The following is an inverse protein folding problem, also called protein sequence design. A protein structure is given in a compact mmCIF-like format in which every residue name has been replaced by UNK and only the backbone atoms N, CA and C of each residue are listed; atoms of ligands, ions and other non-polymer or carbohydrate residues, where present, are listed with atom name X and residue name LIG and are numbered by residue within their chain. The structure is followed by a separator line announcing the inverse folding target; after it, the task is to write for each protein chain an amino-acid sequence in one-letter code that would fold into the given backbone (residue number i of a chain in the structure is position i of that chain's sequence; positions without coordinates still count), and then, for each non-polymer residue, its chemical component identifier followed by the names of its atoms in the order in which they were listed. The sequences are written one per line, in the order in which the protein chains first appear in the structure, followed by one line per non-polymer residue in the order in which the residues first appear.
data_IF_776393747130
#
_entry.id   IF_776393747130
#
_cell.length_a   1.000
_cell.length_b   1.000
_cell.length_c   1.000
_cell.angle_alpha   90.00
_cell.angle_beta   90.00
_cell.angle_gamma   90.00
#
_symmetry.space_group_name_H-M   'P 1'
#
loop_
_entity.id
_entity.type
_entity.pdbx_description
1 polymer ?
#
# COMPACT_ATOMS: atom_id res chain seq x y z
N UNK A 1 -0.52 -15.69 19.26
CA UNK A 1 -1.06 -14.78 18.23
C UNK A 1 -0.24 -14.24 17.63
N UNK A 2 0.09 -13.37 16.41
CA UNK A 2 1.18 -12.97 15.66
C UNK A 2 1.02 -11.29 15.07
N UNK A 3 1.63 -10.26 15.75
CA UNK A 3 1.66 -8.87 15.37
C UNK A 3 2.57 -8.42 14.31
N UNK A 4 2.42 -8.18 13.34
CA UNK A 4 3.20 -7.30 12.85
C UNK A 4 3.28 -5.40 13.11
N UNK A 5 4.42 -4.96 13.32
CA UNK A 5 4.89 -3.77 13.37
C UNK A 5 5.39 -3.01 12.14
N UNK A 6 5.03 -2.23 11.62
CA UNK A 6 5.72 -1.36 10.42
C UNK A 6 7.32 -0.36 11.40
N UNK A 7 8.20 -0.53 10.74
CA UNK A 7 9.43 0.41 11.85
C UNK A 7 10.33 0.88 10.96
N UNK A 8 11.08 2.49 11.56
CA UNK A 8 11.84 2.71 11.08
C UNK A 8 12.73 3.01 12.10
N UNK A 9 14.12 2.96 11.87
CA UNK A 9 15.30 3.22 13.19
C UNK A 9 15.07 2.76 14.51
N UNK A 10 14.06 1.73 14.51
CA UNK A 10 13.61 0.98 15.77
C UNK A 10 12.69 1.70 16.27
N UNK A 11 11.66 2.50 15.28
CA UNK A 11 10.36 2.95 15.81
C UNK A 11 9.36 2.53 15.02
N UNK A 12 8.28 2.98 15.28
CA UNK A 12 6.66 2.90 14.18
C UNK A 12 6.78 3.77 13.67
N UNK A 13 6.99 2.88 12.12
CA UNK A 13 6.93 3.90 11.34
C UNK A 13 5.49 4.96 11.15
N UNK A 14 5.77 6.02 10.84
CA UNK A 14 4.17 7.00 10.43
C UNK A 14 3.76 6.52 9.38
N UNK A 15 4.29 5.84 8.30
CA UNK A 15 3.07 5.69 7.52
C UNK A 15 4.01 3.92 6.90
N UNK A 16 2.53 3.16 6.83
CA UNK A 16 2.50 2.06 6.59
C UNK A 16 3.62 1.43 5.42
N UNK A 17 3.12 2.03 4.63
CA UNK A 17 3.72 1.95 2.93
C UNK A 17 5.54 2.27 2.85
N UNK A 18 6.00 3.05 3.61
CA UNK A 18 7.06 3.82 3.85
C UNK A 18 8.16 3.45 5.19
N UNK A 19 7.57 2.35 5.36
CA UNK A 19 8.55 1.34 6.60
C UNK A 19 10.09 0.95 6.01
N UNK A 20 10.90 1.24 6.84
CA UNK A 20 12.12 0.42 6.15
C UNK A 20 11.78 -0.94 6.34
N UNK A 21 11.25 -1.71 7.88
CA UNK A 21 11.23 -2.60 8.22
C UNK A 21 9.65 -3.01 8.63
N UNK A 22 9.38 -4.44 8.68
CA UNK A 22 8.49 -5.03 9.03
C UNK A 22 8.82 -6.00 10.38
N UNK A 23 8.48 -5.81 11.74
CA UNK A 23 8.94 -6.48 12.68
C UNK A 23 7.86 -7.14 13.14
N UNK A 24 7.79 -8.78 13.41
CA UNK A 24 6.79 -9.74 13.46
C UNK A 24 7.03 -9.66 14.93
N UNK A 25 6.28 -9.51 15.97
CA UNK A 25 6.02 -10.08 17.03
C UNK A 25 5.46 -10.96 18.11
N UNK A 26 5.64 -12.09 19.01
CA UNK A 26 4.53 -12.12 19.47
C UNK A 26 3.46 -11.68 20.41
N UNK A 27 2.42 -12.52 21.15
CA UNK A 27 1.72 -11.78 21.68
C UNK A 27 2.08 -11.53 23.14
N UNK A 28 3.58 -11.64 23.70
CA UNK A 28 4.01 -11.25 24.78
C UNK A 28 4.62 -10.05 23.90
N UNK A 29 5.36 -9.52 22.93
CA UNK A 29 6.05 -8.43 22.37
C UNK A 29 7.67 -8.88 22.15
N UNK A 30 7.44 -10.62 21.93
CA UNK A 30 8.63 -10.51 21.51
C UNK A 30 9.05 -10.66 19.95
N UNK A 31 10.07 -10.29 19.57
CA UNK A 31 10.47 -10.25 18.29
C UNK A 31 10.59 -11.40 17.39
N UNK A 32 9.94 -11.78 17.05
CA UNK A 32 9.91 -13.58 15.75
C UNK A 32 10.87 -12.88 14.96
N UNK A 33 10.55 -11.96 13.92
CA UNK A 33 11.20 -11.56 12.76
C UNK A 33 11.40 -10.66 12.51
N UNK A 34 12.27 -9.56 11.88
CA UNK A 34 12.46 -8.93 10.97
C UNK A 34 13.00 -8.67 9.84
N UNK A 35 11.87 -8.32 8.46
CA UNK A 35 11.89 -8.77 7.29
C UNK A 35 11.84 -7.06 6.65
N UNK A 36 12.67 -7.06 5.93
CA UNK A 36 12.26 -5.43 4.92
C UNK A 36 11.64 -5.37 4.27
N UNK A 37 10.56 -4.40 4.11
CA UNK A 37 9.31 -4.00 3.26
C UNK A 37 9.67 -4.12 1.62
N UNK A 38 9.20 -4.46 1.19
CA UNK A 38 8.81 -4.76 -0.18
C UNK A 38 8.12 -3.47 -0.94
N UNK A 39 7.56 -2.73 0.13
CA UNK A 39 7.07 -1.75 -0.66
C UNK A 39 7.87 -0.48 -0.59
N UNK A 40 8.55 -0.48 0.17
CA UNK A 40 9.51 0.73 -0.11
C UNK A 40 9.84 1.04 -1.44
N UNK A 41 10.17 2.26 -1.88
CA UNK A 41 10.11 2.98 -2.85
C UNK A 41 9.31 1.79 -4.57
N UNK A 42 9.36 0.71 -4.33
CA UNK A 42 8.16 0.04 -5.21
C UNK A 42 6.57 0.67 -5.53
N UNK A 43 6.23 0.53 -6.39
CA UNK A 43 4.92 1.14 -6.67
C UNK A 43 3.98 0.11 -6.28
N UNK A 44 2.67 -0.72 -7.09
CA UNK A 44 2.14 -0.92 -6.70
C UNK A 44 1.99 -2.84 -6.62
N UNK A 45 3.04 -3.13 -7.46
CA UNK A 45 4.07 -4.56 -7.05
C UNK A 45 3.85 -4.95 -5.61
N UNK A 46 5.13 -4.03 -5.36
CA UNK A 46 5.21 -3.70 -3.58
C UNK A 46 4.60 -3.97 -2.89
N UNK A 47 3.41 -3.05 -3.08
CA UNK A 47 2.25 -3.22 -2.01
C UNK A 47 1.78 -4.93 -1.94
N UNK A 48 1.29 -5.12 -2.90
CA UNK A 48 0.74 -6.02 -3.06
C UNK A 48 1.33 -8.05 -2.61
N UNK A 49 3.24 -7.39 -2.57
CA UNK A 49 4.37 -8.74 -2.22
C UNK A 49 3.93 -8.27 -0.24
N UNK A 50 3.56 -6.88 -0.29
CA UNK A 50 3.95 -7.17 1.33
C UNK A 50 2.33 -7.33 2.19
N UNK A 51 1.01 -7.67 1.60
CA UNK A 51 0.04 -8.23 1.76
C UNK A 51 0.19 -9.24 1.91
N UNK A 52 0.82 -9.78 0.53
CA UNK A 52 1.37 -11.68 0.40
C UNK A 52 2.19 -11.99 1.84
N UNK A 53 2.96 -11.20 2.05
CA UNK A 53 3.99 -11.50 3.37
C UNK A 53 3.33 -11.71 4.30
N UNK A 54 2.73 -10.74 4.55
CA UNK A 54 1.90 -10.38 6.27
C UNK A 54 0.78 -12.15 6.12
N UNK A 55 0.13 -12.07 4.89
CA UNK A 55 -0.50 -13.87 5.55
C UNK A 55 0.28 -15.17 5.19
N UNK A 56 1.33 -14.49 4.56
CA UNK A 56 2.34 -15.90 4.54
C UNK A 56 2.96 -16.67 5.85
N UNK A 57 3.55 -14.82 6.39
CA UNK A 57 3.72 -15.18 8.33
C UNK A 57 2.05 -15.08 9.28
N UNK A 58 1.45 -15.81 8.36
CA UNK A 58 0.08 -15.81 9.45
C UNK A 58 -0.09 -14.72 10.27
N UNK A 59 -0.14 -13.74 10.26
CA UNK A 59 -0.52 -12.32 10.85
C UNK A 59 -1.51 -12.10 10.95
N UNK A 60 -1.70 -12.08 12.89
CA UNK A 60 -3.24 -12.10 13.00
C UNK A 60 -3.61 -10.40 12.79
N UNK A 61 -2.97 -9.28 13.32
CA UNK A 61 -2.89 -7.89 13.48
C UNK A 61 -1.85 -7.40 13.15
N UNK A 62 -1.79 -6.29 12.60
CA UNK A 62 -1.47 -4.90 11.79
C UNK A 62 -1.15 -3.93 12.75
N UNK A 63 -0.11 -3.12 13.74
CA UNK A 63 -0.20 -1.99 14.50
C UNK A 63 0.37 -0.78 13.52
N UNK A 64 -0.49 0.11 13.61
CA UNK A 64 0.11 1.55 12.41
C UNK A 64 -0.43 2.67 13.28
N UNK A 65 0.63 3.28 12.86
CA UNK A 65 0.42 4.57 12.91
C UNK A 65 -0.58 5.81 11.75
N UNK A 66 -0.27 5.47 10.44
CA UNK A 66 -1.47 6.05 9.44
C UNK A 66 -1.07 4.95 8.11
N UNK A 67 -2.19 4.51 7.99
CA UNK A 67 -2.40 3.40 6.86
C UNK A 67 -3.53 4.47 5.92
N UNK A 68 -3.33 4.31 4.29
CA UNK A 68 -4.46 4.36 3.41
C UNK A 68 -5.63 3.48 3.29
N UNK A 69 -6.87 3.75 3.22
CA UNK A 69 -7.96 3.36 2.76
C UNK A 69 -8.23 2.20 2.18
N UNK A 70 -7.16 2.30 0.81
CA UNK A 70 -7.18 1.10 -0.08
C UNK A 70 -6.16 -0.26 0.48
N UNK A 71 -4.85 0.04 1.18
CA UNK A 71 -4.40 -0.83 1.97
C UNK A 71 -4.89 -1.74 3.34
N UNK A 72 -5.70 -0.64 4.25
CA UNK A 72 -6.62 -1.08 4.77
C UNK A 72 -7.54 -2.24 5.26
N UNK A 73 -8.64 -1.96 3.42
CA UNK A 73 -9.81 -2.64 2.79
C UNK A 73 -8.62 -3.98 2.56
N UNK A 74 -7.92 -4.21 2.14
CA UNK A 74 -7.09 -5.27 1.80
C UNK A 74 -6.69 -5.94 2.93
N UNK A 75 -5.97 -5.20 4.03
CA UNK A 75 -5.46 -6.33 5.39
C UNK A 75 -7.04 -6.74 5.65
N UNK A 76 -8.20 -5.91 6.04
CA UNK A 76 -9.52 -6.55 6.69
C UNK A 76 -10.20 -7.50 5.27
N UNK A 77 -9.63 -7.66 3.93
CA UNK A 77 -10.35 -8.50 3.27
C UNK A 77 -9.31 -9.90 3.51
N UNK A 78 -8.58 -9.75 4.16
CA UNK A 78 -7.48 -11.21 4.68
C UNK A 78 -7.59 -11.42 5.91
N UNK A 79 -8.68 -11.03 6.71
CA UNK A 79 -9.25 -11.38 7.94
C UNK A 79 -7.81 -11.18 8.79
N UNK A 80 -7.05 -9.33 8.52
CA UNK A 80 -5.66 -9.64 9.00
C UNK A 80 -6.47 -7.97 10.04
N UNK A 81 -6.82 -7.89 11.34
CA UNK A 81 -7.24 -6.79 12.28
C UNK A 81 -5.65 -5.94 12.45
N UNK A 82 -6.52 -4.53 12.03
CA UNK A 82 -5.65 -3.21 11.90
C UNK A 82 -6.01 -2.24 13.19
N UNK A 83 -5.10 -2.15 13.84
CA UNK A 83 -5.10 -1.42 15.32
C UNK A 83 -4.01 -0.16 14.56
N UNK A 84 -4.64 1.33 15.30
CA UNK A 84 -4.05 2.56 15.02
C UNK A 84 -3.55 2.39 16.09
N UNK A 85 -1.90 3.27 16.39
CA UNK A 85 -1.44 4.04 17.25
C UNK A 85 -1.32 5.35 16.98
N UNK A 86 -1.73 6.49 17.82
CA UNK A 86 -0.85 7.47 18.00
C UNK A 86 0.41 8.29 18.16
N UNK A 87 1.15 6.83 19.14
CA UNK A 87 2.27 7.32 19.31
C UNK A 87 3.60 6.05 18.80
N UNK A 88 4.41 6.72 17.92
CA UNK A 88 5.31 5.57 17.56
C UNK A 88 6.36 5.27 18.41
N UNK A 89 6.50 6.06 19.40
CA UNK A 89 7.67 5.61 20.59
C UNK A 89 7.14 4.50 21.42
N UNK A 90 6.33 3.98 21.31
CA UNK A 90 5.66 2.53 22.11
C UNK A 90 6.54 1.57 22.10
N UNK A 91 6.63 0.70 23.23
CA UNK A 91 7.22 -0.57 23.36
C UNK A 91 6.09 -1.54 22.95
N UNK A 92 6.75 -2.49 21.65
CA UNK A 92 5.80 -3.82 21.12
C UNK A 92 5.69 -4.66 22.31
N UNK A 93 6.25 -4.79 23.69
CA UNK A 93 5.17 -5.22 24.62
C UNK A 93 3.45 -4.08 24.67
N UNK A 94 3.67 -3.24 24.89
CA UNK A 94 2.65 -2.19 24.90
C UNK A 94 1.44 -2.56 23.95
N UNK A 95 2.19 -2.89 22.90
CA UNK A 95 1.37 -2.73 21.34
C UNK A 95 0.83 -4.03 21.75
N UNK A 96 1.27 -4.90 22.06
CA UNK A 96 1.05 -6.46 22.10
C UNK A 96 0.01 -6.44 22.96
N UNK A 97 0.06 -5.84 23.98
CA UNK A 97 -0.97 -6.01 25.16
C UNK A 97 -2.67 -5.65 24.30
N UNK A 98 -3.45 -6.75 24.74
CA UNK A 98 -5.40 -6.30 23.95
C UNK A 98 -6.22 -5.53 24.89
N UNK A 99 -5.52 -5.37 26.03
CA UNK A 99 -6.08 -4.01 27.15
C UNK A 99 -5.79 -2.63 26.77
N UNK A 100 -4.48 -2.23 26.04
CA UNK A 100 -4.52 -1.07 25.78
C UNK A 100 -5.47 -0.14 25.09
N UNK A 101 -6.28 0.69 25.92
CA UNK A 101 -7.38 1.49 25.14
C UNK A 101 -6.28 2.73 24.65
N UNK A 102 -5.03 2.60 24.17
CA UNK A 102 -4.75 3.22 23.49
C UNK A 102 -4.76 3.25 21.74
N UNK A 103 -4.54 1.63 21.77
CA UNK A 103 -4.74 1.88 20.34
C UNK A 103 -6.49 1.42 19.71
N UNK A 104 -6.61 1.99 18.53
CA UNK A 104 -7.91 2.32 17.92
C UNK A 104 -7.85 1.63 16.85
N UNK A 105 -8.80 0.52 17.29
CA UNK A 105 -9.30 -0.69 15.60
C UNK A 105 -9.86 0.04 14.83
N UNK A 106 -9.16 -0.52 13.26
CA UNK A 106 -9.91 0.06 11.90
C UNK A 106 -10.58 -1.15 11.65
N UNK A 107 -11.68 -1.43 11.66
CA UNK A 107 -12.76 -2.63 11.20
C UNK A 107 -12.83 -1.93 10.00
N UNK A 108 -13.55 -0.45 9.41
CA UNK A 108 -13.29 -0.09 8.38
C UNK A 108 -12.65 0.44 7.08
N UNK A 109 -12.60 0.33 6.11
CA UNK A 109 -11.68 0.56 5.33
C UNK A 109 -11.76 2.44 5.08
N UNK A 110 -12.60 2.54 5.83
CA UNK A 110 -13.14 4.56 5.42
C UNK A 110 -12.31 5.24 6.24
N UNK A 111 -11.96 4.16 7.84
CA UNK A 111 -10.94 4.80 8.76
C UNK A 111 -10.02 5.15 8.23
N UNK A 112 -9.09 4.60 7.03
CA UNK A 112 -7.97 4.57 6.52
C UNK A 112 -8.01 6.26 6.16
N UNK A 113 -6.48 6.52 5.54
CA UNK A 113 -6.70 7.88 5.25
C UNK A 113 -6.74 7.75 3.34
N UNK A 114 -8.02 8.45 2.92
CA UNK A 114 -8.37 8.35 1.56
C UNK A 114 -7.22 9.36 0.69
N UNK A 115 -7.01 8.56 -0.40
CA UNK A 115 -5.85 9.51 -1.23
C UNK A 115 -6.54 10.75 -2.19
N UNK A 116 -6.64 11.70 -1.59
CA UNK A 116 -6.38 12.92 -2.15
C UNK A 116 -5.45 12.98 -2.98
N UNK A 117 -5.68 12.30 -4.81
CA UNK A 117 -5.14 12.88 -5.72
C UNK A 117 -5.61 11.98 -7.30
N UNK A 118 -6.96 12.30 -6.92
CA UNK A 118 -8.03 11.54 -8.23
C UNK A 118 -8.85 12.68 -8.21
N UNK A 119 -8.38 14.01 -8.05
CA UNK A 119 -9.10 15.26 -8.98
C UNK A 119 -8.21 16.24 -9.70
N UNK A 120 -8.70 15.71 -10.79
CA UNK A 120 -7.57 16.70 -12.03
C UNK A 120 -6.92 15.55 -12.64
N UNK A 121 -7.44 14.64 -13.63
CA UNK A 121 -6.67 14.36 -14.95
C UNK A 121 -7.35 13.30 -15.91
N UNK A 122 -8.37 14.13 -16.18
CA UNK A 122 -8.63 13.91 -18.22
C UNK A 122 -9.03 11.90 -17.97
N UNK A 123 -11.02 12.24 -18.26
CA UNK A 123 -10.82 11.06 -18.74
C UNK A 123 -10.71 11.33 -20.55
N UNK A 124 -9.36 10.79 -20.64
CA UNK A 124 -9.42 9.85 -22.07
C UNK A 124 -9.62 8.65 -22.23
N UNK A 125 -10.96 8.45 -22.43
CA UNK A 125 -11.40 7.40 -22.89
C UNK A 125 -10.70 6.02 -23.89
N UNK A 126 -10.51 4.71 -23.36
CA UNK A 126 -10.10 4.00 -25.07
C UNK A 126 -10.03 3.72 -26.11
N UNK A 127 -8.88 3.69 -26.94
CA UNK A 127 -9.04 3.27 -27.91
C UNK A 127 -9.57 2.10 -28.05
N UNK A 128 -10.52 1.88 -29.38
CA UNK A 128 -11.03 0.77 -29.69
C UNK A 128 -11.87 1.09 -31.09
N UNK A 129 -11.84 0.37 -32.35
CA UNK A 129 -11.53 0.70 -33.70
C UNK A 129 -12.82 0.43 -34.28
N UNK A 130 -13.38 1.42 -34.95
CA UNK A 130 -14.81 1.46 -35.70
C UNK A 130 -15.36 2.58 -36.80
N UNK A 131 -14.69 2.16 -38.05
CA UNK A 131 -14.78 2.77 -39.14
C UNK A 131 -16.59 3.83 -39.41
N UNK A 132 -16.50 4.84 -40.18
CA UNK A 132 -17.83 5.59 -40.42
C UNK A 132 -17.16 6.96 -41.04
N UNK A 133 -16.68 7.28 -42.35
CA UNK A 133 -16.90 7.84 -43.42
C UNK A 133 -17.05 9.59 -42.91
N UNK A 134 -16.19 10.09 -43.69
CA UNK A 134 -16.28 11.70 -44.20
C UNK A 134 -16.18 13.04 -43.84
N UNK A 135 -15.30 13.77 -44.44
CA UNK A 135 -14.91 14.91 -44.39
C UNK A 135 -14.56 16.29 -43.19
N UNK A 136 -13.39 16.68 -43.85
CA UNK A 136 -12.78 18.48 -43.73
C UNK A 136 -12.47 18.30 -42.25
N UNK A 137 -11.20 18.93 -41.80
CA UNK A 137 -10.42 20.33 -42.20
C UNK A 137 -9.02 20.34 -42.41
N UNK A 138 -8.54 21.01 -43.32
CA UNK A 138 -6.81 20.68 -43.93
C UNK A 138 -6.31 21.41 -42.47
N UNK A 139 -5.51 21.37 -42.51
CA UNK A 139 -4.30 22.08 -41.86
C UNK A 139 -2.65 21.46 -41.68
N UNK A 140 -1.91 21.66 -42.95
CA UNK A 140 -0.76 20.70 -43.27
C UNK A 140 0.47 21.47 -41.80
N UNK A 141 2.03 20.45 -41.97
CA UNK A 141 2.86 20.77 -42.26
C UNK A 141 3.69 19.63 -42.22
N UNK A 142 4.17 19.24 -42.89
CA UNK A 142 5.69 18.15 -43.34
C UNK A 142 6.39 18.32 -41.97
N UNK A 143 7.04 17.52 -41.40
CA UNK A 143 8.49 17.49 -41.44
C UNK A 143 8.94 16.05 -40.93
N UNK A 144 10.34 15.44 -41.65
CA UNK A 144 10.81 14.27 -41.72
C UNK A 144 11.42 13.84 -40.64
N UNK A 145 12.03 12.48 -40.72
CA UNK A 145 12.61 11.67 -39.96
C UNK A 145 12.26 10.78 -39.00
N UNK A 146 12.39 9.54 -38.47
CA UNK A 146 13.16 8.39 -39.14
C UNK A 146 13.11 7.26 -38.63
N UNK A 147 13.17 6.24 -39.87
CA UNK A 147 13.94 5.08 -39.16
C UNK A 147 13.83 4.09 -37.78
N UNK A 148 13.14 2.92 -37.86
CA UNK A 148 14.06 1.88 -37.55
C UNK A 148 13.21 0.63 -36.77
N UNK A 149 12.42 -0.23 -36.75
CA UNK A 149 12.37 -1.67 -35.80
C UNK A 149 11.17 -1.80 -35.13
N UNK A 150 10.39 -2.24 -35.69
CA UNK A 150 9.65 -3.13 -34.64
C UNK A 150 10.36 -4.44 -34.59
N UNK A 151 10.65 -4.78 -33.22
CA UNK A 151 11.20 -6.45 -32.66
C UNK A 151 9.66 -6.83 -32.40
N UNK A 152 9.92 -8.32 -33.25
CA UNK A 152 8.88 -9.42 -32.93
C UNK A 152 8.84 -9.50 -30.95
N UNK A 153 8.05 -9.93 -30.81
CA UNK A 153 7.42 -11.34 -29.85
C UNK A 153 6.09 -11.66 -30.30
#
# INVERSE_FOLDING_TARGET
MITAIPVNDDRVANHFTKASHLVLVDERGVELSRTENPALGADCSGKRKLVDLLVQQQVSRVVVRNIGERMLGKLLGHQIAVYQTDCGRRLFTELCDPDTRVLTELNKPEQGRQSFHHEAKGKKCCHSDGNTAENACQGGRQHHHGNGRCCHS
#
